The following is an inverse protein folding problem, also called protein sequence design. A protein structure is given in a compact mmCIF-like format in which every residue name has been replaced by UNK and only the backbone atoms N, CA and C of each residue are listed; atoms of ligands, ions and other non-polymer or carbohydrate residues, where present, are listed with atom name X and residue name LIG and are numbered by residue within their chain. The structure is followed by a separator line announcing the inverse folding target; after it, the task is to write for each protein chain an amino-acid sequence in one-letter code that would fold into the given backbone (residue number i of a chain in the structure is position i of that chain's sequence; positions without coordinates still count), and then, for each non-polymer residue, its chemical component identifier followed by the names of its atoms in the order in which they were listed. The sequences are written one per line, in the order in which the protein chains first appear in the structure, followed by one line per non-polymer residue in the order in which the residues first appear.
data_IF_203260312388
#
_entry.id   IF_203260312388
#
_cell.length_a   1.000
_cell.length_b   1.000
_cell.length_c   1.000
_cell.angle_alpha   90.00
_cell.angle_beta   90.00
_cell.angle_gamma   90.00
#
_symmetry.space_group_name_H-M   'P 1'
#
loop_
_entity.id
_entity.type
_entity.pdbx_description
1 polymer ?
#
# COMPACT_ATOMS: atom_id res chain seq x y z
N UNK A 1 3.04 14.00 -12.73
CA UNK A 1 1.64 13.13 -12.78
C UNK A 1 0.77 14.25 -11.96
N UNK A 2 0.00 15.02 -12.29
CA UNK A 2 -1.47 15.22 -11.13
C UNK A 2 -1.51 14.11 -10.15
N UNK A 3 -1.83 14.29 -8.61
CA UNK A 3 -2.27 12.84 -7.88
C UNK A 3 -3.46 12.71 -8.30
N UNK A 4 -4.52 13.31 -8.72
CA UNK A 4 -5.60 12.69 -9.50
C UNK A 4 -5.72 11.37 -10.65
N UNK A 5 -4.13 11.16 -10.96
CA UNK A 5 -4.03 9.86 -11.84
C UNK A 5 -3.07 8.63 -11.09
N UNK A 6 -3.15 9.07 -10.12
CA UNK A 6 -1.94 7.75 -8.86
C UNK A 6 -2.67 6.52 -9.08
N UNK A 7 -2.88 5.25 -9.02
CA UNK A 7 -3.63 4.06 -9.14
C UNK A 7 -3.74 4.44 -7.43
N UNK A 8 -4.89 3.78 -7.21
CA UNK A 8 -5.61 3.25 -5.87
C UNK A 8 -6.16 4.42 -5.22
N UNK A 9 -5.88 6.07 -5.12
CA UNK A 9 -6.33 7.01 -4.60
C UNK A 9 -8.00 7.27 -5.01
N UNK A 10 -8.46 6.44 -6.10
CA UNK A 10 -10.08 6.27 -6.43
C UNK A 10 -10.67 5.77 -5.85
N UNK A 11 -9.97 4.32 -5.18
CA UNK A 11 -10.42 3.12 -4.77
C UNK A 11 -10.38 3.08 -3.51
N UNK A 12 -10.25 4.31 -2.56
CA UNK A 12 -10.45 4.18 -1.41
C UNK A 12 -11.69 3.59 -0.71
N UNK A 13 -11.88 3.12 0.57
CA UNK A 13 -12.49 2.30 1.44
C UNK A 13 -13.19 2.82 2.33
N UNK A 14 -13.55 4.43 2.16
CA UNK A 14 -14.09 5.38 2.90
C UNK A 14 -14.77 6.14 2.18
N UNK A 15 -15.51 6.73 2.95
CA UNK A 15 -16.35 8.13 2.93
C UNK A 15 -15.85 9.20 3.65
N UNK A 16 -14.76 9.32 4.35
CA UNK A 16 -14.63 10.00 5.28
C UNK A 16 -13.24 11.36 4.58
N UNK A 17 -13.55 12.47 4.54
CA UNK A 17 -13.64 13.51 3.65
C UNK A 17 -11.94 13.77 3.89
N UNK A 18 -11.95 13.99 5.30
CA UNK A 18 -10.65 14.23 6.30
C UNK A 18 -9.48 13.46 5.31
N UNK A 19 -9.57 12.09 5.74
CA UNK A 19 -8.98 10.74 5.36
C UNK A 19 -8.63 10.77 3.60
N UNK A 20 -9.08 11.27 2.96
CA UNK A 20 -9.38 10.98 1.31
C UNK A 20 -8.08 12.04 1.43
N UNK A 21 -8.34 13.21 1.77
CA UNK A 21 -7.85 14.52 1.74
C UNK A 21 -6.13 14.48 1.27
N UNK A 22 -5.96 14.00 2.92
CA UNK A 22 -4.42 13.89 3.22
C UNK A 22 -3.65 13.10 2.14
N UNK A 23 -4.22 11.73 2.34
CA UNK A 23 -3.03 10.89 1.15
C UNK A 23 -2.88 11.49 -0.53
N UNK A 24 -4.16 12.46 -0.86
CA UNK A 24 -3.86 12.73 -1.85
C UNK A 24 -2.89 14.23 -2.56
N UNK A 25 -2.77 14.83 -1.17
CA UNK A 25 -1.91 15.66 -1.08
C UNK A 25 -0.42 15.23 -0.74
N UNK A 26 -0.52 14.18 -0.09
CA UNK A 26 0.88 13.40 0.05
C UNK A 26 1.07 13.11 -0.78
N UNK A 27 0.46 12.21 -1.81
CA UNK A 27 1.02 11.76 -2.72
C UNK A 27 0.99 12.64 -4.28
N UNK A 28 1.37 13.91 -4.18
CA UNK A 28 0.88 14.70 -5.01
C UNK A 28 2.96 15.32 -4.48
N UNK A 29 3.05 15.49 -3.36
CA UNK A 29 4.42 15.51 -3.08
C UNK A 29 5.36 14.51 -3.53
N UNK A 30 5.11 13.22 -3.17
CA UNK A 30 5.86 12.20 -3.28
C UNK A 30 5.76 11.21 -4.66
N UNK A 31 4.66 11.62 -5.37
CA UNK A 31 4.36 11.06 -6.35
C UNK A 31 4.71 9.17 -6.66
N UNK A 32 4.42 9.07 -5.68
CA UNK A 32 4.45 7.15 -5.78
C UNK A 32 4.05 6.55 -7.15
N UNK A 33 4.44 4.99 -7.23
CA UNK A 33 3.97 4.48 -8.42
C UNK A 33 2.21 3.95 -8.54
N UNK A 34 1.90 4.53 -7.00
CA UNK A 34 0.81 3.42 -6.55
C UNK A 34 0.54 4.09 -5.02
N UNK A 35 -0.55 3.90 -4.93
CA UNK A 35 -1.24 4.00 -3.41
C UNK A 35 -1.98 2.70 -3.28
N UNK A 36 -1.59 1.95 -2.12
CA UNK A 36 -2.28 0.37 -1.53
C UNK A 36 -2.96 1.15 -0.06
N UNK A 37 -4.05 0.87 0.25
CA UNK A 37 -4.84 0.68 1.59
C UNK A 37 -4.65 -0.41 2.15
N UNK A 38 -3.92 -0.37 3.39
CA UNK A 38 -4.33 -1.45 3.87
C UNK A 38 -4.88 -1.68 4.75
N UNK A 39 -5.63 -3.42 4.68
CA UNK A 39 -7.18 -3.70 5.68
C UNK A 39 -6.21 -4.63 7.07
N UNK A 40 -5.49 -5.07 6.73
CA UNK A 40 -5.12 -5.93 7.87
C UNK A 40 -5.42 -7.42 7.98
N UNK A 41 -5.92 -7.52 6.74
CA UNK A 41 -5.62 -9.61 6.52
C UNK A 41 -4.83 -10.17 6.82
N UNK A 42 -4.68 -11.53 6.52
CA UNK A 42 -3.93 -12.17 6.62
C UNK A 42 -3.61 -12.81 4.91
N UNK A 43 -4.69 -12.48 4.32
CA UNK A 43 -3.84 -12.70 2.75
C UNK A 43 -3.08 -11.00 2.32
N UNK A 44 -3.47 -9.85 2.87
CA UNK A 44 -2.57 -9.03 2.74
C UNK A 44 -1.22 -9.16 2.94
N UNK A 45 -0.92 -9.80 4.46
CA UNK A 45 0.05 -9.79 5.39
C UNK A 45 1.10 -11.14 4.15
N UNK A 46 0.92 -12.19 3.80
CA UNK A 46 1.11 -12.88 3.33
C UNK A 46 1.99 -12.30 2.20
N UNK A 47 0.93 -11.88 1.28
CA UNK A 47 1.36 -11.15 0.23
C UNK A 47 2.48 -10.05 0.16
N UNK A 48 2.58 -9.30 1.41
CA UNK A 48 3.51 -8.41 1.93
C UNK A 48 5.14 -9.28 1.93
N UNK A 49 4.84 -10.06 3.17
CA UNK A 49 6.08 -10.94 3.14
C UNK A 49 6.52 -11.20 2.14
N UNK A 50 5.72 -12.12 1.40
CA UNK A 50 6.13 -12.23 -0.51
C UNK A 50 7.01 -11.16 -0.95
N UNK A 51 6.50 -10.74 -1.17
CA UNK A 51 7.02 -9.72 -1.70
C UNK A 51 8.63 -9.43 -1.38
N UNK A 52 8.63 -8.78 0.09
CA UNK A 52 9.50 -8.42 1.37
C UNK A 52 10.39 -9.58 1.12
N UNK A 53 10.36 -10.79 0.75
CA UNK A 53 11.17 -11.82 0.43
C UNK A 53 11.99 -11.76 -1.12
N UNK A 54 10.91 -11.79 -1.92
CA UNK A 54 11.60 -11.33 -3.34
C UNK A 54 12.53 -10.31 -3.31
N UNK A 55 12.37 -9.26 -2.74
CA UNK A 55 12.91 -8.27 -2.60
C UNK A 55 13.95 -8.58 -2.08
N UNK A 56 14.57 -9.69 -1.12
CA UNK A 56 15.71 -9.80 -0.47
C UNK A 56 15.65 -9.09 1.37
N UNK A 57 14.62 -8.25 1.58
CA UNK A 57 14.42 -7.30 2.44
C UNK A 57 14.35 -8.58 3.71
N UNK A 58 13.30 -9.94 3.41
CA UNK A 58 12.95 -10.60 4.46
C UNK A 58 13.96 -11.98 3.61
N UNK A 59 13.76 -12.71 4.57
CA UNK A 59 14.25 -14.07 4.30
C UNK A 59 13.16 -15.36 5.29
N UNK A 60 12.62 -15.82 4.44
CA UNK A 60 11.73 -17.16 5.22
C UNK A 60 12.34 -17.69 5.15
N UNK A 61 11.91 -18.17 6.64
CA UNK A 61 12.76 -19.19 7.60
C UNK A 61 11.99 -20.15 7.31
N UNK A 62 12.56 -21.24 7.99
CA UNK A 62 12.38 -22.81 7.67
C UNK A 62 10.80 -22.33 8.93
N UNK A 63 9.33 -22.82 8.46
CA UNK A 63 8.17 -23.17 9.51
C UNK A 63 8.20 -24.64 10.28
N UNK A 64 9.20 -25.20 10.34
CA UNK A 64 9.16 -26.20 11.62
C UNK A 64 10.86 -25.90 12.66
N UNK A 65 10.69 -24.97 12.06
CA UNK A 65 12.27 -24.36 13.37
C UNK A 65 12.67 -23.27 13.33
#
# INVERSE_FOLDING_TARGET
MTAATIPGLDSAPTKHEGLLAYPREVAELTQPDRVAWADGSEEEYERLCAHLVEAGTFQKLNPDK
#
